data_IF_958665497807
#
_entry.id   IF_958665497807
#
_cell.length_a   1.000
_cell.length_b   1.000
_cell.length_c   1.000
_cell.angle_alpha   90.00
_cell.angle_beta   90.00
_cell.angle_gamma   90.00
#
_symmetry.space_group_name_H-M   'P 1'
#
loop_
_entity.id
_entity.type
_entity.pdbx_description
1 polymer ?
#
# COMPACT_ATOMS: atom_id res chain seq x y z
N UNK A 1 22.54 20.43 0.22
CA UNK A 1 22.52 20.15 1.91
C UNK A 1 23.26 19.59 2.03
N UNK A 2 24.52 19.40 2.18
CA UNK A 2 25.53 18.26 2.50
C UNK A 2 24.67 17.77 4.27
N UNK A 3 24.34 16.33 4.41
CA UNK A 3 24.10 15.81 5.34
C UNK A 3 25.30 15.72 6.12
N UNK A 4 25.58 16.65 7.26
CA UNK A 4 26.84 16.78 8.10
C UNK A 4 26.89 15.49 8.85
N UNK A 5 28.19 14.75 8.59
CA UNK A 5 28.97 13.16 8.91
C UNK A 5 28.40 12.75 10.34
N UNK A 6 26.98 12.79 10.75
CA UNK A 6 26.13 12.17 11.82
C UNK A 6 26.36 10.26 11.29
N UNK A 7 27.09 9.84 12.19
CA UNK A 7 26.75 7.98 11.76
C UNK A 7 25.28 7.83 12.13
N UNK A 8 24.70 7.21 11.00
CA UNK A 8 23.42 6.88 10.84
C UNK A 8 22.90 5.78 12.11
N UNK A 9 22.09 6.43 12.72
CA UNK A 9 21.28 5.65 14.03
C UNK A 9 21.58 4.13 13.64
N UNK A 10 21.45 3.55 15.33
CA UNK A 10 21.29 1.94 15.23
C UNK A 10 20.25 1.90 14.74
N UNK A 11 19.62 0.02 14.48
CA UNK A 11 18.74 -0.40 14.62
C UNK A 11 17.88 -0.26 15.20
N UNK A 12 18.10 -0.62 16.78
CA UNK A 12 17.42 -0.32 17.74
C UNK A 12 16.83 1.11 17.99
N UNK A 13 17.62 2.20 17.99
CA UNK A 13 17.20 3.64 17.92
C UNK A 13 16.62 4.34 16.97
N UNK A 14 16.81 3.70 15.77
CA UNK A 14 15.37 3.41 14.69
C UNK A 14 14.10 3.21 14.87
N UNK A 15 14.36 2.17 15.31
CA UNK A 15 12.93 1.38 15.67
C UNK A 15 12.40 1.98 17.23
N UNK A 16 12.76 2.81 18.09
CA UNK A 16 12.76 3.56 18.95
C UNK A 16 11.75 4.81 18.34
N UNK A 17 12.45 5.61 17.75
CA UNK A 17 12.33 6.56 16.85
C UNK A 17 10.41 6.34 16.36
N UNK A 18 10.97 5.07 15.76
CA UNK A 18 9.44 4.78 14.81
C UNK A 18 8.16 4.60 15.64
N UNK A 19 8.38 3.82 16.27
CA UNK A 19 7.60 3.64 18.08
C UNK A 19 7.02 4.57 18.55
N UNK A 20 7.80 5.94 18.47
CA UNK A 20 7.90 7.73 19.57
C UNK A 20 6.67 8.28 18.28
N UNK A 21 7.14 7.88 17.11
CA UNK A 21 6.06 8.67 15.74
C UNK A 21 4.90 7.83 15.24
N UNK A 22 4.64 6.42 15.74
CA UNK A 22 3.98 5.91 15.75
C UNK A 22 2.57 6.17 17.15
N UNK A 23 2.96 6.39 18.47
CA UNK A 23 2.40 7.07 19.09
C UNK A 23 1.79 7.96 19.08
N UNK A 24 2.18 9.10 18.31
CA UNK A 24 1.93 10.50 17.96
C UNK A 24 1.67 10.54 16.40
N UNK A 25 0.90 9.71 15.88
CA UNK A 25 0.06 9.43 14.75
C UNK A 25 0.76 9.64 13.78
N UNK A 26 1.97 10.24 13.70
CA UNK A 26 2.21 10.87 12.93
C UNK A 26 2.70 9.49 11.88
N UNK A 27 3.03 8.68 11.57
CA UNK A 27 3.38 7.23 11.17
C UNK A 27 2.38 6.23 10.90
N UNK A 28 1.64 5.68 10.18
CA UNK A 28 1.08 4.28 10.24
C UNK A 28 2.17 3.25 9.92
N UNK A 29 1.60 1.88 11.11
CA UNK A 29 2.66 0.64 10.37
C UNK A 29 1.74 -0.18 9.79
N UNK A 30 2.03 -0.13 8.55
CA UNK A 30 1.93 -1.17 7.58
C UNK A 30 2.42 -2.49 7.85
N UNK A 31 1.86 -3.87 8.12
CA UNK A 31 2.72 -4.69 8.40
C UNK A 31 2.32 -5.85 7.10
N UNK A 32 3.18 -6.82 6.98
CA UNK A 32 3.15 -7.36 6.00
C UNK A 32 2.38 -8.84 6.10
N UNK A 33 2.11 -9.19 4.87
CA UNK A 33 0.54 -10.40 5.08
C UNK A 33 1.09 -11.55 4.62
N UNK A 34 1.18 -12.34 5.56
CA UNK A 34 1.60 -13.73 5.50
C UNK A 34 0.70 -14.99 5.21
N UNK A 35 0.69 -14.31 3.54
CA UNK A 35 -0.40 -14.81 2.74
C UNK A 35 -0.27 -16.99 3.37
N UNK A 36 -1.40 -16.98 3.13
CA UNK A 36 -1.49 -18.90 3.23
C UNK A 36 -1.02 -19.04 1.38
N UNK A 37 0.34 -18.98 1.54
CA UNK A 37 0.81 -19.44 0.11
C UNK A 37 1.86 -20.52 0.17
N UNK A 38 1.81 -21.91 -0.63
CA UNK A 38 2.07 -22.75 -0.62
C UNK A 38 3.94 -22.22 -1.63
N UNK A 39 4.85 -21.57 -0.46
CA UNK A 39 6.02 -21.00 -1.03
C UNK A 39 6.93 -21.61 -1.11
N UNK A 40 7.51 -21.93 -2.00
CA UNK A 40 9.00 -22.03 -2.15
C UNK A 40 9.70 -19.94 -1.78
N UNK A 41 8.84 -19.26 -1.71
CA UNK A 41 9.28 -18.05 -1.98
C UNK A 41 8.78 -17.45 -0.55
N UNK A 42 9.93 -16.76 0.10
CA UNK A 42 9.74 -16.33 1.64
C UNK A 42 9.19 -14.83 1.43
N UNK A 43 7.40 -14.52 2.25
CA UNK A 43 7.17 -13.79 2.10
C UNK A 43 8.32 -12.84 3.21
N UNK A 44 7.67 -11.50 3.37
CA UNK A 44 8.46 -10.46 4.10
C UNK A 44 7.13 -10.00 4.37
N UNK A 45 7.77 -9.63 5.77
CA UNK A 45 6.52 -9.59 7.32
C UNK A 45 7.29 -8.19 8.07
N UNK A 46 8.18 -7.81 7.65
CA UNK A 46 8.77 -6.40 8.26
C UNK A 46 8.05 -5.24 7.78
N UNK A 47 7.36 -4.43 8.71
CA UNK A 47 6.62 -3.74 9.29
C UNK A 47 7.27 -2.51 7.91
N UNK A 48 6.70 -1.69 7.70
CA UNK A 48 6.97 -0.65 6.74
C UNK A 48 6.18 0.89 7.18
N UNK A 49 6.39 1.60 6.89
CA UNK A 49 6.05 2.59 8.02
C UNK A 49 5.79 4.09 7.09
N UNK A 50 4.51 4.75 6.67
CA UNK A 50 4.07 5.51 5.95
C UNK A 50 3.78 6.78 6.85
N UNK A 51 3.82 7.52 6.45
CA UNK A 51 3.29 9.12 6.85
C UNK A 51 1.58 8.78 7.27
N UNK A 52 1.04 9.31 8.23
CA UNK A 52 -0.19 9.17 8.48
C UNK A 52 -1.16 10.37 7.48
N UNK A 53 -0.05 12.03 7.41
CA UNK A 53 -0.02 12.95 6.49
C UNK A 53 0.75 12.96 5.65
N UNK A 54 0.74 12.35 4.28
CA UNK A 54 1.61 12.39 3.24
C UNK A 54 2.70 14.19 3.06
N UNK A 55 1.88 15.33 3.24
CA UNK A 55 2.42 16.41 3.31
C UNK A 55 3.65 16.73 4.63
N UNK A 56 3.51 16.46 5.40
CA UNK A 56 4.62 16.25 6.84
C UNK A 56 5.71 15.41 5.93
N UNK A 57 5.68 14.23 5.53
CA UNK A 57 6.74 13.04 4.52
C UNK A 57 7.21 14.07 3.56
N UNK A 58 6.35 14.76 2.98
CA UNK A 58 6.72 15.96 1.70
C UNK A 58 7.53 17.29 2.09
N UNK A 59 7.04 18.13 3.00
CA UNK A 59 7.58 19.00 3.88
C UNK A 59 9.02 18.27 4.32
N UNK A 60 9.19 17.21 4.98
CA UNK A 60 10.77 16.81 5.93
C UNK A 60 11.42 16.27 4.84
N UNK A 61 11.01 16.25 3.30
CA UNK A 61 11.95 15.65 2.25
C UNK A 61 12.38 17.38 1.90
N UNK A 62 11.98 18.50 1.93
CA UNK A 62 12.53 19.92 1.67
C UNK A 62 11.61 20.14 0.45
N UNK A 63 10.79 19.58 0.20
CA UNK A 63 10.08 19.34 -1.18
C UNK A 63 8.68 20.23 -1.15
N UNK A 64 8.65 21.07 -1.99
CA UNK A 64 7.31 21.91 -2.24
C UNK A 64 6.55 21.16 -2.87
N UNK A 65 5.64 21.33 -3.72
CA UNK A 65 4.26 21.45 -4.80
C UNK A 65 5.11 21.33 -6.31
N UNK A 66 6.12 21.79 -6.55
CA UNK A 66 6.57 21.49 -7.69
C UNK A 66 7.69 20.57 -7.81
N UNK A 67 8.53 20.28 -6.53
CA UNK A 67 9.55 19.95 -6.08
C UNK A 67 8.70 17.96 -6.51
N UNK A 68 7.82 17.98 -5.47
CA UNK A 68 7.31 16.60 -5.44
C UNK A 68 6.78 16.24 -6.58
N UNK A 69 6.45 16.82 -7.86
CA UNK A 69 5.66 16.60 -8.71
C UNK A 69 6.42 15.96 -9.83
N UNK A 70 8.00 16.72 -9.83
CA UNK A 70 9.19 15.83 -10.67
C UNK A 70 9.98 14.58 -9.50
N UNK A 71 9.55 14.39 -8.87
CA UNK A 71 10.01 13.49 -8.04
C UNK A 71 8.86 12.55 -7.41
N UNK A 72 9.20 11.58 -8.67
CA UNK A 72 7.95 10.10 -9.09
C UNK A 72 8.00 9.36 -7.77
N UNK A 73 9.48 9.19 -7.24
CA UNK A 73 9.81 8.44 -6.18
C UNK A 73 8.94 9.03 -4.70
N UNK A 74 9.09 10.31 -4.80
CA UNK A 74 8.30 11.02 -3.27
C UNK A 74 7.01 10.68 -3.85
N UNK A 75 6.77 11.40 -4.76
CA UNK A 75 5.29 11.28 -5.22
C UNK A 75 4.60 10.36 -5.40
N UNK A 76 4.84 8.97 -5.63
CA UNK A 76 4.37 8.03 -5.38
C UNK A 76 3.94 7.43 -4.16
N UNK A 77 5.47 7.47 -3.01
CA UNK A 77 4.90 7.13 -1.40
C UNK A 77 4.15 8.13 -1.21
N UNK A 78 3.84 9.20 -1.30
CA UNK A 78 2.71 10.51 -0.59
C UNK A 78 1.19 9.99 -1.18
N UNK A 79 1.18 9.56 -2.43
CA UNK A 79 0.13 8.82 -3.10
C UNK A 79 0.37 7.57 -2.21
N UNK A 80 0.48 6.78 -1.77
CA UNK A 80 0.33 5.18 -0.80
C UNK A 80 0.04 5.95 0.33
N UNK A 81 0.60 6.97 0.58
CA UNK A 81 0.15 7.46 2.15
C UNK A 81 -1.35 7.21 2.55
N UNK A 82 -1.44 8.13 1.08
CA UNK A 82 -2.96 9.19 1.33
C UNK A 82 -3.84 7.83 0.67
N UNK A 83 -3.62 6.85 -0.10
CA UNK A 83 -4.70 5.68 -0.37
C UNK A 83 -4.18 4.35 1.08
N UNK A 84 -3.24 4.42 1.88
CA UNK A 84 -3.88 3.83 2.79
C UNK A 84 -4.52 4.50 4.07
N UNK A 85 -4.36 5.86 4.17
CA UNK A 85 -5.30 5.99 4.99
C UNK A 85 -6.72 6.36 4.52
N UNK A 86 -7.19 6.56 3.18
CA UNK A 86 -8.46 6.54 2.72
C UNK A 86 -8.81 5.01 2.89
N UNK A 87 -8.44 3.74 2.41
CA UNK A 87 -8.54 2.84 3.23
C UNK A 87 -9.46 2.34 4.20
N UNK A 88 -8.21 2.58 5.29
CA UNK A 88 -8.15 2.58 6.93
C UNK A 88 -9.51 3.08 7.34
N UNK A 89 -10.10 4.38 6.49
CA UNK A 89 -11.23 4.72 7.13
C UNK A 89 -12.19 3.92 5.98
N UNK A 90 -12.54 3.59 5.10
CA UNK A 90 -13.40 3.18 4.61
C UNK A 90 -14.02 1.70 5.00
N UNK A 91 -12.61 1.01 5.05
CA UNK A 91 -12.65 -0.18 5.73
C UNK A 91 -13.38 -0.38 7.12
N UNK A 92 -12.97 1.07 7.70
CA UNK A 92 -13.36 0.84 9.21
C UNK A 92 -15.13 1.37 8.89
N UNK A 93 -15.62 1.67 8.14
CA UNK A 93 -17.17 1.64 7.76
C UNK A 93 -18.19 0.47 7.05
N UNK A 94 -16.97 -0.44 6.65
CA UNK A 94 -17.72 -1.36 6.10
C UNK A 94 -18.10 -2.37 7.29
N UNK A 95 -16.99 -2.50 8.30
CA UNK A 95 -17.41 -3.30 9.68
C UNK A 95 -17.04 -2.43 10.76
N UNK A 96 -18.21 -1.41 11.18
CA UNK A 96 -18.15 -0.57 12.38
C UNK A 96 -18.10 -1.74 13.68
N UNK A 97 -16.86 -1.15 14.70
CA UNK A 97 -16.49 -1.88 15.53
C UNK A 97 -15.50 -3.07 15.57
N UNK A 98 -15.02 -3.50 14.37
CA UNK A 98 -13.73 -4.08 14.10
C UNK A 98 -12.72 -3.23 13.56
N UNK A 99 -11.41 -3.07 13.69
CA UNK A 99 -10.15 -2.28 13.05
C UNK A 99 -10.11 -2.98 12.08
N UNK A 100 -9.89 -2.30 11.34
CA UNK A 100 -9.95 -2.26 9.97
C UNK A 100 -8.12 -3.04 9.36
N UNK A 101 -8.16 -4.14 8.92
CA UNK A 101 -6.71 -4.95 8.57
C UNK A 101 -6.50 -4.99 7.15
N UNK A 102 -5.29 -3.75 7.21
CA UNK A 102 -4.54 -3.39 5.72
C UNK A 102 -2.85 -3.81 6.01
N UNK A 103 -2.70 -4.58 5.14
CA UNK A 103 -1.35 -5.16 4.94
C UNK A 103 -0.52 -4.48 3.51
N UNK A 104 0.71 -5.24 3.43
CA UNK A 104 1.16 -5.38 2.47
C UNK A 104 1.24 -6.67 1.87
N UNK A 105 2.23 -7.29 0.95
CA UNK A 105 2.53 -8.48 0.41
C UNK A 105 3.71 -8.23 -0.53
N UNK A 106 4.67 -8.79 -0.36
CA UNK A 106 5.90 -9.11 -0.95
C UNK A 106 6.69 -10.23 -0.75
N UNK A 107 7.39 -10.78 -1.55
CA UNK A 107 8.40 -12.28 -1.56
C UNK A 107 9.56 -11.85 -1.97
N UNK A 108 10.09 -12.96 -1.79
CA UNK A 108 11.45 -13.25 -2.32
C UNK A 108 11.51 -13.11 -3.75
N UNK A 109 10.13 -13.37 -4.63
CA UNK A 109 10.57 -13.57 -6.17
C UNK A 109 9.89 -12.27 -6.74
N UNK A 110 10.14 -11.21 -5.90
CA UNK A 110 10.07 -9.38 -6.01
C UNK A 110 9.02 -9.16 -6.82
N UNK A 111 8.04 -10.24 -5.86
CA UNK A 111 6.42 -9.92 -5.98
C UNK A 111 6.11 -8.91 -5.20
N UNK A 112 5.36 -8.03 -5.36
CA UNK A 112 4.93 -6.88 -4.29
C UNK A 112 3.57 -6.24 -4.58
N UNK A 113 2.33 -6.48 -3.42
CA UNK A 113 1.42 -5.79 -3.76
C UNK A 113 1.03 -4.94 -2.72
N UNK A 114 0.98 -3.24 -3.22
CA UNK A 114 0.75 -2.39 -2.12
C UNK A 114 0.05 -2.47 -0.91
N UNK A 115 -1.22 -3.03 -1.01
CA UNK A 115 -2.03 -3.19 0.03
C UNK A 115 -2.64 -4.55 0.04
N UNK A 116 -3.58 -5.12 0.52
CA UNK A 116 -4.40 -6.36 0.92
C UNK A 116 -5.14 -6.01 2.00
N UNK A 117 -6.42 -6.12 1.68
CA UNK A 117 -7.55 -5.83 2.72
C UNK A 117 -7.94 -7.10 3.28
N UNK A 118 -7.95 -7.26 4.39
CA UNK A 118 -8.34 -8.26 5.17
C UNK A 118 -9.88 -8.16 6.04
N UNK A 119 -10.68 -8.80 5.73
CA UNK A 119 -12.16 -8.81 6.16
C UNK A 119 -12.29 -9.50 7.57
N UNK A 120 -12.93 -9.32 8.48
CA UNK A 120 -13.72 -10.06 9.51
C UNK A 120 -13.65 -11.55 8.52
N UNK A 121 -14.64 -11.42 7.78
CA UNK A 121 -15.38 -12.70 7.61
C UNK A 121 -14.55 -13.69 6.23
N UNK A 122 -13.21 -13.22 6.66
CA UNK A 122 -12.21 -14.32 6.10
C UNK A 122 -12.28 -13.76 4.40
N UNK A 123 -13.13 -12.79 3.70
CA UNK A 123 -12.72 -12.17 2.54
C UNK A 123 -11.69 -11.55 2.13
N UNK A 124 -10.69 -11.04 1.46
CA UNK A 124 -9.90 -9.85 0.91
C UNK A 124 -9.52 -9.46 0.02
N UNK A 125 -9.24 -8.41 -0.34
CA UNK A 125 -9.08 -7.81 -1.45
C UNK A 125 -7.34 -7.27 -1.97
N UNK A 126 -7.03 -6.94 -3.11
CA UNK A 126 -5.75 -6.77 -3.53
C UNK A 126 -5.67 -5.57 -4.29
N UNK A 127 -4.88 -3.93 -3.81
CA UNK A 127 -5.09 -3.07 -3.88
C UNK A 127 -3.50 -2.60 -4.30
N UNK A 128 -3.12 -2.32 -6.00
CA UNK A 128 -2.00 -1.54 -6.29
C UNK A 128 -2.48 0.23 -6.62
N UNK A 129 -1.48 0.92 -6.24
CA UNK A 129 -1.23 2.19 -6.15
C UNK A 129 -0.40 2.91 -7.04
N UNK A 130 -0.49 3.58 -8.40
CA UNK A 130 0.02 3.86 -9.16
C UNK A 130 0.05 5.20 -9.74
N UNK A 131 1.07 5.58 -9.97
CA UNK A 131 0.85 7.51 -10.75
C UNK A 131 0.42 7.78 -11.88
N UNK A 132 0.11 6.52 -12.90
CA UNK A 132 -0.10 6.82 -14.54
C UNK A 132 -0.95 5.58 -14.89
N UNK A 133 -1.38 5.69 -15.76
CA UNK A 133 -2.46 4.57 -17.07
C UNK A 133 -1.16 3.70 -17.37
N UNK A 134 -0.10 4.32 -17.48
CA UNK A 134 1.13 3.58 -18.25
C UNK A 134 1.62 2.35 -17.36
N UNK A 135 1.20 2.37 -16.01
CA UNK A 135 1.70 1.37 -15.14
C UNK A 135 0.33 0.38 -14.60
N UNK A 136 -0.59 0.15 -15.03
CA UNK A 136 -1.96 -0.23 -14.86
C UNK A 136 -1.55 -1.83 -15.28
N UNK A 137 -1.26 -2.13 -16.90
CA UNK A 137 -1.16 -3.10 -16.97
C UNK A 137 0.05 -4.10 -16.67
N UNK A 138 1.13 -3.78 -15.70
CA UNK A 138 1.92 -4.40 -14.98
C UNK A 138 1.03 -4.71 -13.59
N UNK A 139 0.67 -3.75 -13.30
CA UNK A 139 0.16 -3.78 -11.82
C UNK A 139 -0.54 -4.78 -11.74
N UNK A 140 -2.21 -4.68 -12.60
CA UNK A 140 -2.86 -5.77 -12.79
C UNK A 140 -1.83 -7.34 -12.99
N UNK A 141 -1.43 -7.79 -13.52
CA UNK A 141 -0.66 -8.90 -13.68
C UNK A 141 0.07 -9.11 -12.76
N UNK A 142 0.75 -7.98 -11.70
CA UNK A 142 0.85 -8.10 -10.11
C UNK A 142 -0.13 -8.73 -9.27
N UNK A 143 -1.38 -8.09 -9.68
CA UNK A 143 -2.56 -8.89 -8.51
C UNK A 143 -3.02 -10.06 -9.15
N UNK A 144 -2.92 -10.29 -10.65
CA UNK A 144 -2.86 -11.55 -10.70
C UNK A 144 -2.07 -12.95 -10.41
N UNK A 145 -1.04 -12.47 -10.29
CA UNK A 145 -0.02 -12.70 -9.72
C UNK A 145 0.03 -13.36 -8.48
N UNK A 146 -0.09 -12.39 -7.40
CA UNK A 146 -0.61 -12.78 -5.79
C UNK A 146 -1.83 -13.31 -5.99
N UNK A 147 -2.98 -13.08 -6.49
CA UNK A 147 -4.40 -14.05 -7.04
C UNK A 147 -3.76 -15.67 -7.01
N UNK A 148 -2.84 -16.09 -8.09
CA UNK A 148 -2.83 -17.13 -8.48
C UNK A 148 -1.85 -18.44 -6.96
N UNK A 149 -1.09 -17.30 -6.95
CA UNK A 149 0.05 -17.91 -5.76
C UNK A 149 -1.09 -17.94 -4.51
N UNK A 150 -1.89 -17.13 -3.85
CA UNK A 150 -2.71 -17.35 -3.00
C UNK A 150 -3.85 -19.37 -3.35
N UNK A 151 -4.48 -19.06 -4.46
CA UNK A 151 -5.31 -20.05 -5.07
C UNK A 151 -4.77 -21.21 -4.49
N UNK A 152 -3.38 -21.23 -5.34
CA UNK A 152 -2.41 -22.53 -5.38
C UNK A 152 -2.02 -22.63 -3.62
N UNK A 153 -1.74 -22.16 -2.92
CA UNK A 153 -2.04 -22.15 -1.44
C UNK A 153 -3.29 -22.97 -0.96
N UNK A 154 -4.40 -23.04 -1.27
CA UNK A 154 -5.62 -23.85 -1.28
C UNK A 154 -6.27 -23.48 0.44
N UNK A 155 -6.00 -22.44 1.10
CA UNK A 155 -6.66 -22.03 2.65
C UNK A 155 -7.75 -20.91 2.07
N UNK A 156 -7.62 -19.83 0.68
CA UNK A 156 -8.58 -18.85 0.94
C UNK A 156 -8.84 -18.71 -0.49
N UNK A 157 -10.13 -18.58 -0.22
CA UNK A 157 -10.36 -18.09 -1.89
C UNK A 157 -10.25 -17.04 -2.51
N UNK A 158 -10.75 -16.98 -3.71
CA UNK A 158 -10.78 -15.77 -4.99
C UNK A 158 -10.88 -14.19 -3.82
N UNK A 159 -9.73 -13.35 -4.27
CA UNK A 159 -10.14 -11.77 -3.67
C UNK A 159 -11.27 -11.49 -3.88
N UNK A 160 -12.23 -10.60 -2.89
CA UNK A 160 -13.43 -10.14 -3.34
C UNK A 160 -13.46 -9.54 -4.64
N UNK A 161 -12.54 -8.51 -5.00
CA UNK A 161 -11.52 -7.78 -5.67
C UNK A 161 -10.65 -7.06 -6.24
N UNK A 162 -9.89 -6.99 -6.99
CA UNK A 162 -8.80 -6.37 -6.99
C UNK A 162 -8.83 -5.12 -7.81
N UNK A 163 -8.13 -4.28 -7.53
CA UNK A 163 -7.96 -2.84 -7.69
C UNK A 163 -6.90 -2.11 -8.28
N UNK A 164 -6.86 -1.35 -8.92
CA UNK A 164 -5.51 -0.02 -9.20
C UNK A 164 -5.86 1.28 -8.87
N UNK A 165 -5.66 1.83 -8.18
CA UNK A 165 -5.78 3.09 -7.50
C UNK A 165 -4.50 3.85 -8.68
N UNK A 166 -5.09 4.77 -9.08
CA UNK A 166 -4.28 6.10 -9.96
C UNK A 166 -4.39 7.42 -9.34
N UNK A 167 -3.55 8.16 -9.25
CA UNK A 167 -3.56 9.33 -8.55
C UNK A 167 -4.44 10.62 -9.61
N UNK A 168 -4.76 10.14 -10.54
CA UNK A 168 -5.61 10.63 -12.02
C UNK A 168 -5.98 9.97 -12.40
N UNK A 169 -7.17 9.69 -12.78
CA UNK A 169 -8.38 9.08 -14.16
C UNK A 169 -9.63 9.81 -14.20
N UNK A 170 -9.70 10.11 -15.52
CA UNK A 170 -10.86 10.69 -16.42
C UNK A 170 -12.01 9.67 -16.52
N UNK A 171 -11.26 7.83 -16.13
CA UNK A 171 -12.21 7.17 -16.76
C UNK A 171 -11.96 5.83 -15.72
N UNK A 172 -12.99 5.95 -14.92
CA UNK A 172 -13.08 4.79 -13.83
C UNK A 172 -13.74 3.83 -14.74
N UNK A 173 -13.02 2.06 -14.43
CA UNK A 173 -13.41 0.93 -15.19
C UNK A 173 -12.92 0.16 -14.57
N UNK A 174 -13.58 -1.04 -15.33
CA UNK A 174 -13.52 -2.42 -14.82
C UNK A 174 -12.92 -2.85 -15.78
N UNK A 175 -11.52 -3.33 -15.90
CA UNK A 175 -10.27 -4.52 -16.97
C UNK A 175 -11.61 -5.29 -17.38
N UNK A 176 -11.77 -5.63 -18.67
CA UNK A 176 -12.73 -6.76 -18.98
C UNK A 176 -11.94 -8.05 -19.48
N UNK A 177 -10.48 -8.58 -18.61
CA UNK A 177 -10.25 -9.55 -19.00
C UNK A 177 -9.58 -10.13 -17.30
N UNK A 178 -9.55 -9.07 -16.42
CA UNK A 178 -9.38 -9.52 -15.45
C UNK A 178 -10.74 -9.29 -14.28
N UNK A 179 -11.29 -8.42 -14.62
CA UNK A 179 -12.11 -7.88 -13.23
C UNK A 179 -11.58 -6.67 -12.89
N UNK A 180 -10.56 -6.55 -13.14
CA UNK A 180 -9.50 -5.42 -11.95
C UNK A 180 -10.54 -3.91 -12.22
N UNK A 181 -10.75 -3.43 -11.01
CA UNK A 181 -11.06 -1.98 -11.15
C UNK A 181 -9.53 -1.18 -11.24
N UNK A 182 -10.07 -0.38 -12.01
CA UNK A 182 -9.11 0.79 -12.16
C UNK A 182 -9.82 2.50 -11.96
N UNK A 183 -9.42 3.10 -11.19
CA UNK A 183 -9.77 4.58 -10.55
C UNK A 183 -9.07 5.30 -9.86
N UNK A 184 -9.58 6.65 -9.64
CA UNK A 184 -8.63 7.84 -9.01
C UNK A 184 -8.43 7.73 -7.62
N UNK A 185 -7.91 8.15 -6.70
CA UNK A 185 -8.17 8.20 -5.52
C UNK A 185 -9.18 8.96 -4.92
N UNK A 186 -9.55 10.33 -6.15
CA UNK A 186 -10.11 11.07 -6.03
C UNK A 186 -11.68 11.09 -6.23
N UNK A 187 -11.99 9.39 -6.76
CA UNK A 187 -12.91 8.66 -6.49
C UNK A 187 -13.80 8.32 -5.15
N UNK A 188 -12.72 8.04 -4.26
CA UNK A 188 -13.27 7.81 -2.98
C UNK A 188 -13.94 8.87 -2.03
N UNK A 189 -14.35 9.86 -2.49
CA UNK A 189 -14.87 11.13 -1.72
C UNK A 189 -16.18 11.84 -2.76
N UNK A 190 -16.69 11.44 -3.21
CA UNK A 190 -17.49 11.61 -4.31
C UNK A 190 -18.90 10.95 -3.93
#
# INVERSE_FOLDING_TARGET
MEAHGAKPPSRNTLTAYLGVLERLYLVERLNGWAAPVRATSRVKVKPRYLPCDPSIGVFACGLNERGLLRDASVFSRALKSMALRDLLVYAGTLEPGVEPQVRYYADSDGLEVDFVLLLADGRWAAINVEIGESQVKDSIKRLQRLCKKVRNGGTLGEPAFCAVILASTDRPRRDAATGTFVFSLTTFGA
#
